data_IF_784428563409
#
_entry.id   IF_784428563409
#
_cell.length_a   1.000
_cell.length_b   1.000
_cell.length_c   1.000
_cell.angle_alpha   90.00
_cell.angle_beta   90.00
_cell.angle_gamma   90.00
#
_symmetry.space_group_name_H-M   'P 1'
#
loop_
_entity.id
_entity.type
_entity.pdbx_description
1 polymer ?
#
# COMPACT_ATOMS: atom_id res chain seq x y z
N UNK A 1 -0.87 5.41 -33.37
CA UNK A 1 -0.32 4.51 -32.46
C UNK A 1 0.22 5.73 -31.24
N UNK A 2 -0.52 5.62 -29.82
CA UNK A 2 -0.07 5.99 -28.66
C UNK A 2 0.46 4.99 -27.53
N UNK A 3 1.82 5.19 -27.96
CA UNK A 3 2.36 4.23 -26.27
C UNK A 3 2.30 4.68 -25.20
N UNK A 4 1.54 4.15 -24.32
CA UNK A 4 1.23 4.68 -23.14
C UNK A 4 2.65 3.69 -22.39
N UNK A 5 3.82 4.75 -22.22
CA UNK A 5 4.95 4.36 -21.08
C UNK A 5 4.15 4.35 -19.44
N UNK A 6 4.25 2.97 -19.24
CA UNK A 6 3.69 2.82 -17.55
C UNK A 6 4.69 2.57 -16.73
N UNK A 7 4.95 4.11 -16.15
CA UNK A 7 6.14 4.12 -14.87
C UNK A 7 5.95 3.39 -13.78
N UNK A 8 6.84 2.58 -13.14
CA UNK A 8 6.50 1.58 -11.98
C UNK A 8 6.77 2.51 -11.12
N UNK A 9 5.04 2.26 -10.26
CA UNK A 9 5.05 2.78 -9.26
C UNK A 9 5.61 1.42 -7.93
N UNK A 10 5.83 1.54 -6.94
CA UNK A 10 6.36 0.66 -6.23
C UNK A 10 4.97 0.45 -5.20
N UNK A 11 4.18 -1.16 -5.67
CA UNK A 11 2.67 -1.42 -4.96
C UNK A 11 3.12 -2.10 -4.04
N UNK A 12 2.52 -0.65 -2.71
CA UNK A 12 2.56 -1.14 -1.77
C UNK A 12 1.37 -2.21 -1.47
N UNK A 13 1.93 -3.67 -1.28
CA UNK A 13 0.47 -4.33 -0.97
C UNK A 13 0.16 -3.99 0.90
N UNK A 14 -1.05 -3.12 0.71
CA UNK A 14 -1.50 -3.13 1.96
C UNK A 14 -2.34 -4.62 1.67
N UNK A 15 -2.52 -5.17 2.87
CA UNK A 15 -3.26 -6.41 3.28
C UNK A 15 -4.71 -6.09 2.65
N UNK A 16 -5.19 -5.96 1.42
CA UNK A 16 -6.53 -5.57 1.42
C UNK A 16 -7.12 -7.04 1.52
N UNK A 17 -7.75 -7.23 2.79
CA UNK A 17 -8.32 -8.15 2.91
C UNK A 17 -9.86 -7.93 2.04
N UNK A 18 -10.05 -8.40 0.89
CA UNK A 18 -11.36 -8.43 0.10
C UNK A 18 -12.18 -9.04 1.29
N UNK A 19 -13.05 -8.20 1.92
CA UNK A 19 -14.60 -8.07 2.66
C UNK A 19 -15.61 -7.57 1.30
N UNK A 20 -15.78 -9.26 0.59
CA UNK A 20 -16.89 -9.17 -0.35
C UNK A 20 -17.85 -9.42 0.56
N UNK A 21 -18.78 -8.26 0.42
CA UNK A 21 -20.28 -8.17 1.13
C UNK A 21 -21.09 -9.69 0.53
N UNK A 22 -21.50 -10.15 1.53
CA UNK A 22 -22.58 -11.08 1.47
C UNK A 22 -22.87 -12.10 2.58
N UNK A 23 -24.10 -12.03 3.15
CA UNK A 23 -23.34 -12.34 4.59
C UNK A 23 -23.58 -13.77 4.27
N UNK A 24 -22.51 -14.86 4.21
CA UNK A 24 -22.26 -16.37 4.19
C UNK A 24 -21.41 -16.48 5.40
N UNK A 25 -21.34 -16.58 6.43
CA UNK A 25 -19.95 -16.67 7.50
C UNK A 25 -19.66 -17.81 6.93
N UNK A 26 -17.86 -17.64 6.71
CA UNK A 26 -16.95 -18.74 5.99
C UNK A 26 -17.65 -19.96 6.96
N UNK A 27 -17.88 -21.21 6.98
CA UNK A 27 -17.99 -22.42 8.15
C UNK A 27 -16.98 -22.65 8.54
N UNK A 28 -15.83 -22.92 7.90
CA UNK A 28 -14.69 -22.43 9.27
C UNK A 28 -14.53 -21.64 10.17
N UNK A 29 -14.75 -20.70 9.72
CA UNK A 29 -15.04 -19.59 10.58
C UNK A 29 -15.86 -19.93 11.75
N UNK A 30 -17.16 -20.33 11.32
CA UNK A 30 -18.36 -20.50 11.99
C UNK A 30 -17.66 -21.90 13.34
N UNK A 31 -17.25 -22.84 12.97
CA UNK A 31 -16.93 -24.32 13.43
C UNK A 31 -15.71 -24.21 14.22
N UNK A 32 -14.52 -23.16 13.75
CA UNK A 32 -13.18 -23.26 14.29
C UNK A 32 -12.92 -21.58 14.09
N UNK A 33 -13.55 -21.21 15.16
CA UNK A 33 -12.77 -19.54 15.20
C UNK A 33 -12.03 -19.11 15.84
N UNK A 34 -11.12 -20.28 16.33
CA UNK A 34 -9.50 -20.58 17.11
C UNK A 34 -8.83 -20.69 15.63
N UNK A 35 -9.07 -20.76 14.69
CA UNK A 35 -8.00 -20.83 13.39
C UNK A 35 -7.35 -19.69 12.66
N UNK A 36 -8.56 -18.30 12.88
CA UNK A 36 -8.64 -17.72 12.44
C UNK A 36 -8.49 -16.20 13.47
N UNK A 37 -8.03 -15.31 13.15
CA UNK A 37 -7.47 -14.03 13.81
C UNK A 37 -9.07 -13.29 14.28
N UNK A 38 -8.74 -11.87 15.07
CA UNK A 38 -9.97 -10.84 14.83
C UNK A 38 -9.83 -10.56 13.50
N UNK A 39 -9.13 -10.63 12.99
CA UNK A 39 -9.23 -9.81 11.28
C UNK A 39 -9.87 -10.99 10.58
N UNK A 40 -10.07 -12.36 10.88
CA UNK A 40 -10.56 -13.29 10.25
C UNK A 40 -9.72 -14.01 8.64
N UNK A 41 -8.33 -13.77 9.82
CA UNK A 41 -6.87 -14.49 8.90
C UNK A 41 -6.85 -15.64 9.52
N UNK A 42 -6.21 -16.39 8.68
CA UNK A 42 -5.88 -17.85 9.14
C UNK A 42 -4.40 -17.71 10.05
N UNK A 43 -4.58 -18.44 11.48
CA UNK A 43 -3.56 -17.98 12.50
C UNK A 43 -2.11 -18.24 12.04
N UNK A 44 -0.98 -17.87 12.79
CA UNK A 44 0.02 -18.25 12.06
C UNK A 44 0.85 -19.71 13.07
N UNK A 45 -0.09 -19.99 13.79
CA UNK A 45 0.29 -22.02 14.06
C UNK A 45 -0.34 -22.70 12.95
N UNK A 46 -1.43 -22.44 12.87
CA UNK A 46 -2.43 -23.34 11.61
C UNK A 46 -1.70 -23.45 10.20
N UNK A 47 -1.00 -22.04 10.10
CA UNK A 47 -0.28 -21.76 8.44
C UNK A 47 0.90 -23.24 8.67
N UNK A 48 1.71 -23.16 9.54
CA UNK A 48 2.54 -23.86 10.13
C UNK A 48 2.36 -25.58 10.11
N UNK A 49 0.68 -25.92 10.18
CA UNK A 49 0.69 -26.89 10.01
C UNK A 49 0.06 -27.57 9.13
N UNK A 50 -0.35 -26.74 8.10
CA UNK A 50 -0.85 -27.04 6.75
C UNK A 50 -0.02 -26.78 5.47
N UNK A 51 1.16 -25.97 6.10
CA UNK A 51 2.20 -25.66 4.81
C UNK A 51 3.62 -25.77 5.31
N UNK A 52 4.76 -26.50 4.45
CA UNK A 52 5.74 -26.43 4.55
C UNK A 52 6.28 -25.30 3.99
N UNK A 53 7.03 -24.94 4.53
CA UNK A 53 8.01 -23.37 3.67
C UNK A 53 9.51 -23.83 3.94
N UNK A 54 10.02 -23.32 2.72
CA UNK A 54 11.62 -23.43 2.69
C UNK A 54 12.28 -21.90 2.78
N UNK A 55 12.71 -21.30 3.32
CA UNK A 55 13.10 -19.86 3.77
C UNK A 55 14.16 -19.42 2.44
N UNK A 56 15.31 -20.63 2.14
CA UNK A 56 16.04 -20.51 1.38
C UNK A 56 15.58 -20.17 -0.54
N UNK A 57 14.71 -21.31 -0.61
CA UNK A 57 14.20 -20.98 -2.20
C UNK A 57 13.13 -20.73 -2.45
N UNK A 58 12.38 -20.46 -1.13
CA UNK A 58 11.16 -19.85 -1.35
C UNK A 58 9.95 -20.66 -1.56
N UNK A 59 10.16 -22.03 -1.66
CA UNK A 59 9.49 -22.95 -1.92
C UNK A 59 7.93 -23.12 -0.60
N UNK A 60 7.20 -23.22 -0.62
CA UNK A 60 5.73 -23.49 -0.24
C UNK A 60 5.19 -24.79 -0.33
N UNK A 61 5.19 -25.76 0.13
CA UNK A 61 3.92 -27.14 -0.21
C UNK A 61 3.25 -27.40 1.24
N UNK A 62 2.34 -27.72 0.24
CA UNK A 62 1.06 -28.44 1.22
C UNK A 62 1.70 -29.50 1.82
N UNK A 63 1.61 -29.46 3.07
CA UNK A 63 1.01 -30.88 3.95
C UNK A 63 0.24 -31.65 3.85
N UNK A 64 0.46 -33.16 3.80
CA UNK A 64 -0.58 -33.93 4.29
C UNK A 64 -1.44 -33.55 5.38
N UNK A 65 -3.10 -33.31 5.38
CA UNK A 65 -3.69 -33.35 6.36
C UNK A 65 -4.28 -34.28 6.63
N UNK A 66 -4.66 -34.03 8.05
CA UNK A 66 -5.87 -34.80 8.78
C UNK A 66 -7.21 -34.61 8.34
N UNK A 67 -7.92 -35.81 9.23
CA UNK A 67 -9.60 -35.34 9.19
C UNK A 67 -10.13 -34.32 9.60
N UNK A 68 -9.17 -34.15 10.84
CA UNK A 68 -10.06 -32.69 11.77
C UNK A 68 -9.83 -31.46 10.94
N UNK A 69 -9.04 -31.25 10.31
CA UNK A 69 -8.94 -30.14 9.29
C UNK A 69 -10.18 -29.73 8.37
N UNK A 70 -11.35 -30.58 8.08
CA UNK A 70 -12.13 -31.30 7.36
C UNK A 70 -13.55 -30.81 8.37
N UNK A 71 -14.78 -29.91 8.05
CA UNK A 71 -16.03 -30.14 8.44
C UNK A 71 -16.75 -30.96 7.81
N UNK A 72 -16.67 -31.74 6.66
CA UNK A 72 -17.65 -32.05 5.76
C UNK A 72 -18.19 -30.86 4.68
N UNK A 73 -19.51 -31.13 3.97
CA UNK A 73 -20.60 -30.45 3.62
C UNK A 73 -21.67 -31.54 3.42
N UNK A 74 -22.91 -30.89 3.37
CA UNK A 74 -24.04 -31.98 3.08
C UNK A 74 -24.30 -33.01 1.95
N UNK A 75 -23.09 -32.83 0.86
CA UNK A 75 -22.97 -33.80 -0.10
C UNK A 75 -22.13 -35.16 0.31
N UNK A 76 -21.15 -34.24 1.29
CA UNK A 76 -19.53 -34.73 1.10
C UNK A 76 -19.38 -35.34 3.07
N UNK A 77 -19.00 -36.31 3.53
CA UNK A 77 -18.52 -36.32 4.63
C UNK A 77 -16.78 -35.81 4.63
N UNK A 78 -16.49 -35.38 6.00
CA UNK A 78 -14.84 -34.52 6.30
C UNK A 78 -14.09 -35.83 5.82
N UNK A 79 -13.75 -37.23 5.88
CA UNK A 79 -12.81 -38.46 5.10
C UNK A 79 -12.88 -38.66 4.13
N UNK A 80 -14.02 -38.03 3.42
CA UNK A 80 -14.07 -37.87 1.67
C UNK A 80 -13.24 -36.87 1.40
N UNK A 81 -13.88 -35.65 1.80
CA UNK A 81 -13.08 -34.08 1.87
C UNK A 81 -11.79 -34.63 1.75
N UNK A 82 -11.06 -34.70 2.92
CA UNK A 82 -9.63 -35.16 3.45
C UNK A 82 -8.84 -35.92 2.27
N UNK A 83 -8.94 -37.23 1.71
CA UNK A 83 -9.15 -38.11 0.56
C UNK A 83 -8.53 -37.38 -0.40
N UNK A 84 -9.55 -36.93 -0.72
CA UNK A 84 -10.01 -36.17 -2.35
C UNK A 84 -8.80 -34.45 -2.10
N UNK A 85 -8.68 -34.03 -1.23
CA UNK A 85 -7.94 -32.91 -0.65
C UNK A 85 -6.31 -33.59 -0.77
N UNK A 86 -6.28 -34.52 0.13
CA UNK A 86 -5.05 -34.68 0.21
C UNK A 86 -4.23 -35.14 -1.10
N UNK A 87 -5.03 -35.86 -2.17
CA UNK A 87 -4.69 -36.90 -3.39
C UNK A 87 -4.38 -35.77 -4.40
N UNK A 88 -4.76 -34.53 -4.16
CA UNK A 88 -4.87 -33.26 -5.28
C UNK A 88 -3.69 -32.22 -5.17
N UNK A 89 -3.42 -31.90 -3.31
CA UNK A 89 -2.89 -31.25 -3.58
C UNK A 89 -1.36 -31.67 -2.57
N UNK A 90 -1.59 -32.23 -1.98
CA UNK A 90 -0.52 -32.89 -0.67
C UNK A 90 1.07 -33.18 -1.26
N UNK A 91 1.89 -32.44 -1.08
CA UNK A 91 2.88 -32.82 -1.71
C UNK A 91 3.47 -31.71 -2.91
N UNK A 92 2.15 -30.94 -2.81
CA UNK A 92 2.81 -30.11 -4.12
C UNK A 92 2.72 -28.73 -3.87
N UNK A 93 3.41 -27.72 -5.03
CA UNK A 93 3.72 -26.24 -4.62
C UNK A 93 2.13 -26.17 -4.31
N UNK A 94 1.90 -25.02 -3.18
CA UNK A 94 0.87 -23.87 -2.54
C UNK A 94 0.89 -22.37 -3.07
N UNK A 95 0.42 -22.40 -3.11
CA UNK A 95 -0.33 -20.82 -3.61
C UNK A 95 0.57 -20.60 -4.87
N UNK A 96 -0.13 -21.28 -5.67
CA UNK A 96 -0.10 -21.26 -7.42
C UNK A 96 -0.21 -20.17 -8.30
N UNK A 97 -1.99 -19.90 -7.81
CA UNK A 97 -2.69 -18.64 -8.75
C UNK A 97 -1.73 -17.55 -8.54
N UNK A 98 -1.62 -16.59 -9.83
CA UNK A 98 -1.13 -15.43 -9.92
C UNK A 98 -2.00 -14.76 -9.93
N UNK A 99 -2.10 -13.49 -9.14
CA UNK A 99 -3.13 -12.50 -9.02
C UNK A 99 -1.96 -10.87 -9.19
N UNK A 100 -2.88 -10.27 -10.58
CA UNK A 100 -2.21 -9.13 -10.55
C UNK A 100 -3.06 -8.00 -10.02
N UNK A 101 -2.19 -7.15 -9.08
CA UNK A 101 -2.77 -5.53 -8.91
C UNK A 101 -1.63 -4.84 -9.29
N UNK A 102 -2.42 -3.74 -10.15
CA UNK A 102 -1.72 -2.57 -10.46
C UNK A 102 -0.16 -3.31 -11.65
N UNK A 103 1.02 -3.37 -11.44
CA UNK A 103 1.72 -4.00 -12.35
C UNK A 103 2.48 -5.09 -11.95
N UNK A 104 1.52 -5.41 -10.45
CA UNK A 104 2.72 -6.47 -9.92
C UNK A 104 1.49 -7.75 -10.00
N UNK A 105 2.13 -8.93 -9.80
CA UNK A 105 1.84 -10.53 -9.83
C UNK A 105 2.21 -11.08 -8.48
N UNK A 106 1.46 -11.37 -8.07
CA UNK A 106 1.74 -11.88 -6.68
C UNK A 106 1.14 -13.39 -6.59
N UNK A 107 2.08 -14.38 -5.77
CA UNK A 107 1.41 -15.72 -5.98
C UNK A 107 0.19 -15.55 -4.88
N UNK A 108 -0.93 -16.19 -4.83
CA UNK A 108 -1.92 -16.40 -3.43
C UNK A 108 -2.66 -17.67 -3.74
N UNK A 109 -3.39 -17.91 -2.88
CA UNK A 109 -4.54 -19.12 -2.76
C UNK A 109 -5.49 -19.28 -1.79
N UNK A 110 -6.21 -20.49 -1.65
CA UNK A 110 -7.14 -19.76 -0.13
C UNK A 110 -6.76 -21.29 0.73
N UNK A 111 -6.94 -21.00 1.45
CA UNK A 111 -6.71 -21.76 3.15
C UNK A 111 -8.15 -21.18 3.58
N UNK A 112 -9.13 -22.76 4.12
CA UNK A 112 -10.20 -22.76 4.70
C UNK A 112 -11.47 -22.12 3.90
N UNK A 113 -11.23 -21.39 2.52
CA UNK A 113 -11.97 -20.34 2.01
C UNK A 113 -11.77 -19.00 2.16
N UNK A 114 -10.69 -18.62 2.94
CA UNK A 114 -10.03 -17.23 2.60
C UNK A 114 -9.38 -17.07 2.08
N UNK A 115 -9.27 -16.13 1.32
CA UNK A 115 -8.21 -15.64 0.02
C UNK A 115 -6.61 -14.81 0.94
N UNK A 116 -5.75 -15.57 0.46
CA UNK A 116 -4.25 -15.58 1.24
C UNK A 116 -3.34 -15.20 0.36
N UNK A 117 -2.27 -14.07 0.26
CA UNK A 117 -1.05 -13.89 -0.38
C UNK A 117 0.15 -14.90 0.05
N UNK A 118 0.48 -15.47 -1.07
CA UNK A 118 1.93 -16.30 -0.54
C UNK A 118 2.70 -15.55 0.17
N UNK A 119 3.06 -14.39 0.08
CA UNK A 119 4.68 -13.57 0.67
C UNK A 119 3.72 -13.22 2.25
N UNK A 120 2.39 -13.19 2.29
CA UNK A 120 2.04 -12.73 3.71
C UNK A 120 1.95 -14.10 4.30
N UNK A 121 1.69 -15.12 4.04
CA UNK A 121 1.29 -16.70 4.56
C UNK A 121 2.89 -16.55 5.18
N UNK A 122 4.01 -16.64 4.21
CA UNK A 122 5.46 -16.85 4.48
C UNK A 122 5.70 -15.69 5.60
N UNK A 123 5.46 -15.02 5.86
CA UNK A 123 6.11 -13.73 6.87
C UNK A 123 5.30 -14.43 8.15
N UNK A 124 3.67 -14.67 8.29
CA UNK A 124 3.25 -15.06 9.39
C UNK A 124 4.14 -16.60 9.50
N UNK A 125 4.33 -17.28 9.06
CA UNK A 125 4.74 -18.72 9.24
C UNK A 125 6.61 -18.51 10.13
N UNK A 126 7.06 -17.36 9.31
CA UNK A 126 8.12 -17.18 9.89
C UNK A 126 8.54 -16.50 11.38
N UNK A 127 7.56 -15.17 11.17
CA UNK A 127 7.45 -14.37 12.75
C UNK A 127 6.77 -14.48 13.53
N UNK A 128 5.31 -15.97 13.26
CA UNK A 128 4.48 -15.75 14.12
C UNK A 128 3.61 -14.37 14.07
N UNK A 129 3.95 -13.71 12.84
CA UNK A 129 2.84 -12.90 12.93
C UNK A 129 1.95 -12.37 11.97
N UNK A 130 1.27 -11.49 11.36
CA UNK A 130 1.27 -10.68 10.05
C UNK A 130 2.06 -9.44 10.32
N UNK A 131 2.27 -8.73 9.43
CA UNK A 131 2.95 -7.36 9.22
C UNK A 131 2.18 -6.69 8.44
N UNK A 132 2.31 -5.47 9.03
CA UNK A 132 1.24 -4.44 8.69
C UNK A 132 1.68 -4.02 6.62
N UNK A 133 2.98 -4.01 6.50
CA UNK A 133 3.30 -3.96 5.14
C UNK A 133 4.71 -4.19 5.04
N UNK A 134 5.22 -4.85 3.98
CA UNK A 134 6.19 -5.46 3.35
C UNK A 134 6.44 -5.51 1.90
N UNK A 135 7.67 -5.38 1.83
CA UNK A 135 7.87 -5.25 0.15
C UNK A 135 8.89 -6.51 -0.25
N UNK A 136 8.85 -6.78 -1.61
CA UNK A 136 10.07 -7.21 -2.15
C UNK A 136 11.06 -6.53 -2.80
N UNK A 137 12.43 -6.89 -1.75
CA UNK A 137 13.54 -5.95 -2.51
C UNK A 137 14.18 -6.30 -3.60
N UNK A 138 13.93 -7.22 -4.76
CA UNK A 138 13.51 -7.21 -5.79
C UNK A 138 12.56 -7.02 -7.39
N UNK A 139 11.39 -6.56 -6.51
CA UNK A 139 10.39 -6.04 -7.07
C UNK A 139 9.75 -7.03 -7.62
N UNK A 140 9.81 -8.30 -7.00
CA UNK A 140 9.33 -9.58 -7.88
C UNK A 140 8.66 -9.98 -6.95
N UNK A 141 7.14 -9.65 -6.56
CA UNK A 141 6.43 -10.50 -5.39
C UNK A 141 6.17 -11.86 -5.73
N UNK A 142 6.90 -12.53 -6.54
CA UNK A 142 6.14 -14.01 -6.77
C UNK A 142 7.30 -14.78 -6.20
N UNK A 143 8.92 -14.04 -5.87
CA UNK A 143 10.04 -14.25 -5.16
C UNK A 143 10.22 -14.48 -3.61
N UNK A 144 9.49 -15.74 -3.23
CA UNK A 144 9.33 -16.18 -1.52
C UNK A 144 10.44 -16.15 -0.49
N UNK A 145 11.52 -16.30 -1.21
CA UNK A 145 12.76 -16.14 -0.09
C UNK A 145 12.74 -15.65 0.82
N UNK A 146 12.93 -15.82 2.17
CA UNK A 146 12.64 -15.20 3.49
C UNK A 146 13.42 -13.51 3.27
N UNK A 147 14.41 -13.79 2.66
CA UNK A 147 15.57 -12.35 2.69
C UNK A 147 15.19 -11.64 1.87
N UNK A 148 14.67 -11.57 0.65
CA UNK A 148 13.46 -10.80 0.05
C UNK A 148 12.43 -9.78 0.21
N UNK A 149 11.90 -10.64 1.23
CA UNK A 149 10.54 -9.53 2.44
C UNK A 149 11.10 -9.21 3.42
N UNK A 150 11.15 -8.13 3.14
CA UNK A 150 11.33 -7.00 4.02
C UNK A 150 10.21 -6.13 5.02
N UNK A 151 10.20 -6.49 6.10
CA UNK A 151 9.62 -5.70 6.86
C UNK A 151 9.56 -4.05 7.02
N UNK A 152 8.67 -3.41 6.48
CA UNK A 152 8.67 -1.89 6.13
C UNK A 152 7.45 -1.33 6.69
N UNK A 153 7.98 0.17 7.46
CA UNK A 153 6.71 0.67 7.88
C UNK A 153 6.02 1.76 6.62
N UNK A 154 4.79 1.92 6.60
CA UNK A 154 4.26 3.09 5.75
C UNK A 154 5.26 3.73 5.60
N UNK A 155 5.70 4.73 6.07
CA UNK A 155 6.62 5.74 6.18
C UNK A 155 8.36 5.51 5.39
N UNK A 156 8.44 4.05 5.92
CA UNK A 156 9.67 3.41 4.98
C UNK A 156 9.83 3.24 3.39
N UNK A 157 8.16 2.76 3.00
CA UNK A 157 8.16 2.42 1.62
C UNK A 157 7.92 3.74 1.07
N UNK A 158 7.55 4.59 1.31
CA UNK A 158 6.99 6.12 1.16
C UNK A 158 8.34 6.79 1.04
N UNK A 159 9.31 6.47 1.85
CA UNK A 159 10.93 6.81 1.61
C UNK A 159 11.29 6.27 0.37
N UNK A 160 11.69 5.23 0.36
CA UNK A 160 12.35 4.51 -0.63
C UNK A 160 11.37 4.06 -1.50
N UNK A 161 10.06 4.30 -2.08
CA UNK A 161 9.46 4.58 -3.46
C UNK A 161 9.31 6.28 -3.91
N UNK A 162 10.08 7.08 -2.73
CA UNK A 162 10.69 8.43 -3.22
C UNK A 162 11.95 8.17 -3.97
N UNK A 163 13.48 7.44 -3.76
CA UNK A 163 14.04 7.04 -4.05
C UNK A 163 14.20 6.45 -6.05
N UNK A 164 12.67 5.56 -5.57
CA UNK A 164 12.39 5.13 -7.23
C UNK A 164 12.03 6.32 -7.91
N UNK A 165 12.59 7.27 -8.21
CA UNK A 165 11.54 8.53 -9.30
C UNK A 165 10.95 7.65 -10.68
N UNK A 166 10.15 7.73 -11.04
CA UNK A 166 9.70 7.85 -12.57
C UNK A 166 10.64 8.67 -13.14
N UNK A 167 11.28 7.90 -13.89
CA UNK A 167 12.96 8.30 -14.83
C UNK A 167 11.51 9.64 -15.66
N UNK A 168 10.65 10.03 -15.93
CA UNK A 168 9.58 11.05 -16.62
C UNK A 168 9.34 11.64 -15.39
N UNK A 169 9.59 12.14 -14.40
CA UNK A 169 9.36 13.20 -13.53
C UNK A 169 10.30 14.05 -13.79
N UNK A 170 9.31 15.58 -14.18
CA UNK A 170 10.41 16.35 -14.10
C UNK A 170 10.73 17.49 -13.37
N UNK A 171 10.43 16.98 -11.62
CA UNK A 171 10.89 17.72 -10.74
C UNK A 171 11.93 16.37 -9.62
N UNK A 172 12.81 17.09 -9.15
CA UNK A 172 13.40 15.96 -7.73
C UNK A 172 12.75 16.08 -6.62
N UNK A 173 11.65 16.78 -6.20
CA UNK A 173 10.62 17.13 -4.75
C UNK A 173 9.42 16.84 -5.19
N UNK A 174 8.39 16.28 -4.02
CA UNK A 174 7.39 15.64 -4.03
C UNK A 174 6.63 16.94 -4.58
N UNK A 175 5.59 16.60 -5.02
CA UNK A 175 4.19 17.54 -5.33
C UNK A 175 4.89 18.96 -6.31
N UNK A 176 6.23 18.47 -6.86
CA UNK A 176 6.61 19.71 -7.56
C UNK A 176 6.13 18.96 -8.82
N UNK A 177 6.45 19.81 -10.11
CA UNK A 177 6.07 19.60 -11.03
C UNK A 177 6.51 20.28 -12.74
N UNK A 178 7.17 20.78 -13.51
CA UNK A 178 7.55 21.98 -14.46
C UNK A 178 6.45 21.63 -15.55
N UNK A 179 5.75 22.82 -15.76
CA UNK A 179 4.61 23.33 -16.77
C UNK A 179 5.48 23.80 -17.47
N UNK A 180 5.79 22.77 -18.89
CA UNK A 180 6.44 23.70 -19.67
C UNK A 180 5.52 24.58 -20.31
N UNK A 181 4.25 25.06 -20.48
CA UNK A 181 4.07 25.98 -21.17
C UNK A 181 3.72 27.01 -20.76
N UNK A 182 4.04 27.20 -19.02
CA UNK A 182 4.38 28.52 -18.61
C UNK A 182 5.17 28.40 -18.09
N UNK A 183 6.39 27.88 -18.18
CA UNK A 183 8.29 28.00 -17.75
C UNK A 183 8.00 28.19 -15.90
N UNK A 184 7.40 27.34 -15.09
CA UNK A 184 7.35 27.26 -14.00
C UNK A 184 7.09 26.18 -13.23
N UNK A 185 7.85 26.50 -12.26
CA UNK A 185 7.46 24.84 -11.26
C UNK A 185 5.98 24.96 -10.75
N UNK A 186 5.14 24.01 -11.03
CA UNK A 186 3.51 23.73 -10.14
C UNK A 186 3.46 23.03 -8.92
N UNK A 187 3.19 23.39 -7.88
CA UNK A 187 3.10 22.19 -6.69
C UNK A 187 1.54 21.93 -6.36
N UNK A 188 1.07 20.86 -6.32
CA UNK A 188 0.13 20.11 -5.57
C UNK A 188 0.09 19.15 -5.17
N UNK A 189 -0.90 19.17 -4.12
CA UNK A 189 -1.22 18.23 -3.21
C UNK A 189 -2.63 17.65 -2.84
N UNK A 190 -2.75 16.45 -2.30
CA UNK A 190 -4.08 16.12 -1.98
C UNK A 190 -4.39 16.10 -0.92
N UNK A 191 -5.45 16.79 -0.34
CA UNK A 191 -5.76 16.67 1.20
C UNK A 191 -7.34 16.37 1.14
N UNK A 192 -7.33 15.32 1.66
CA UNK A 192 -8.62 14.73 2.01
C UNK A 192 -9.78 14.10 0.51
N UNK A 193 -8.87 13.37 -0.10
CA UNK A 193 -8.89 13.17 -1.51
C UNK A 193 -9.36 13.86 -2.55
N UNK A 194 -9.00 15.59 -2.21
CA UNK A 194 -8.98 16.71 -3.26
C UNK A 194 -7.81 17.23 -3.08
N UNK A 195 -7.56 17.12 -4.95
CA UNK A 195 -6.53 17.92 -5.21
C UNK A 195 -6.26 19.80 -4.86
N UNK A 196 -5.17 19.99 -4.70
CA UNK A 196 -5.29 21.46 -4.04
C UNK A 196 -4.19 21.90 -4.70
N UNK A 197 -4.12 22.85 -5.61
CA UNK A 197 -2.45 23.94 -5.93
C UNK A 197 -2.05 24.99 -5.01
N UNK A 198 -0.81 24.41 -4.42
CA UNK A 198 -0.35 25.10 -3.40
C UNK A 198 -0.10 26.63 -4.54
N UNK A 199 0.68 26.61 -5.80
CA UNK A 199 1.26 27.67 -6.28
C UNK A 199 2.48 27.35 -7.13
N UNK A 200 2.72 28.20 -8.05
CA UNK A 200 3.56 28.81 -9.03
C UNK A 200 4.85 28.94 -8.64
N UNK A 201 6.00 28.67 -9.41
CA UNK A 201 7.34 29.52 -8.23
C UNK A 201 8.24 29.50 -10.33
N UNK A 202 8.97 30.15 -9.93
CA UNK A 202 10.45 30.05 -10.72
C UNK A 202 11.34 29.12 -10.81
N UNK A 203 11.70 29.00 -9.53
CA UNK A 203 13.03 27.97 -8.81
C UNK A 203 12.21 26.86 -8.80
N UNK A 204 12.76 25.61 -8.81
CA UNK A 204 12.73 24.52 -7.81
C UNK A 204 12.17 24.01 -6.51
N UNK A 205 13.40 24.27 -5.44
CA UNK A 205 13.88 24.77 -4.55
C UNK A 205 12.37 25.40 -3.87
N UNK A 206 12.23 26.33 -4.29
CA UNK A 206 10.83 27.05 -3.34
C UNK A 206 9.80 26.57 -3.74
N UNK A 207 10.07 25.87 -4.78
CA UNK A 207 8.61 25.41 -4.68
C UNK A 207 8.25 23.76 -4.19
N UNK A 208 9.36 23.31 -3.45
CA UNK A 208 9.44 22.09 -2.46
C UNK A 208 9.26 22.81 -1.20
N UNK A 209 10.05 23.84 -0.66
CA UNK A 209 9.62 24.62 0.58
C UNK A 209 8.39 25.22 0.74
N UNK A 210 7.63 25.33 -0.29
CA UNK A 210 6.21 25.92 -0.21
C UNK A 210 5.47 24.59 -0.01
N UNK A 211 5.88 23.23 -1.18
CA UNK A 211 4.98 21.79 -0.49
C UNK A 211 5.04 21.80 1.15
N UNK A 212 6.37 21.68 1.33
CA UNK A 212 6.64 21.75 2.95
C UNK A 212 5.98 22.39 3.95
N UNK A 213 6.11 23.53 3.77
CA UNK A 213 4.71 24.58 4.52
C UNK A 213 3.54 23.99 4.45
N UNK A 214 3.12 23.51 3.25
CA UNK A 214 1.58 23.53 3.11
C UNK A 214 1.30 22.11 3.71
N UNK A 215 2.52 21.02 3.63
CA UNK A 215 2.20 19.36 3.94
C UNK A 215 1.90 19.54 5.73
N UNK A 216 2.89 20.29 6.32
CA UNK A 216 2.91 20.64 7.72
C UNK A 216 1.41 21.12 8.07
N UNK A 217 1.14 22.00 7.40
CA UNK A 217 0.07 22.79 7.62
C UNK A 217 -1.52 22.03 7.06
N UNK A 218 -1.51 20.88 6.92
CA UNK A 218 -2.86 20.30 6.00
C UNK A 218 -2.48 18.98 6.03
N UNK A 219 -1.86 18.36 6.40
CA UNK A 219 -1.41 16.88 6.96
C UNK A 219 -0.77 16.59 8.31
N UNK A 220 -0.04 17.33 9.16
CA UNK A 220 -0.08 17.65 10.48
C UNK A 220 1.63 17.45 10.48
N UNK A 221 2.37 17.24 11.68
CA UNK A 221 3.49 16.84 12.24
C UNK A 221 4.24 15.72 11.46
N UNK A 222 3.31 14.80 11.09
CA UNK A 222 3.58 13.69 10.74
C UNK A 222 4.09 13.45 9.11
N UNK A 223 4.00 14.88 8.27
CA UNK A 223 3.63 15.25 7.08
C UNK A 223 4.97 14.62 6.44
N UNK A 224 5.55 14.11 5.33
CA UNK A 224 6.50 14.23 4.88
C UNK A 224 6.76 15.48 3.72
N UNK A 225 8.21 15.68 4.26
CA UNK A 225 8.95 16.97 3.73
C UNK A 225 10.12 16.68 2.78
N UNK A 226 10.35 17.63 1.87
CA UNK A 226 10.89 17.53 0.93
C UNK A 226 12.33 17.57 1.05
N UNK A 227 12.71 18.71 2.32
CA UNK A 227 13.48 18.77 3.07
C UNK A 227 14.54 18.67 4.32
N UNK A 228 15.33 17.98 4.47
CA UNK A 228 15.38 16.91 5.23
C UNK A 228 16.09 17.98 6.75
N UNK A 229 16.40 19.09 6.84
CA UNK A 229 15.95 20.22 7.85
C UNK A 229 14.32 20.82 7.87
N UNK A 230 13.81 20.23 9.46
CA UNK A 230 12.61 20.58 9.91
C UNK A 230 13.16 22.24 10.34
N UNK A 231 12.69 23.31 9.65
CA UNK A 231 13.21 24.62 10.15
C UNK A 231 12.11 24.60 11.33
N UNK A 232 12.93 25.15 12.94
CA UNK A 232 12.97 25.13 14.26
C UNK A 232 11.68 26.16 13.67
N UNK A 233 10.46 25.98 13.87
CA UNK A 233 9.49 26.96 14.09
C UNK A 233 9.37 27.59 15.07
N UNK A 234 10.15 28.90 15.46
CA UNK A 234 9.57 29.42 16.48
C UNK A 234 8.35 29.48 17.06
N UNK A 235 7.81 29.09 17.45
CA UNK A 235 6.35 29.20 18.45
C UNK A 235 5.59 30.94 17.87
N UNK A 236 4.57 30.45 17.15
CA UNK A 236 3.88 31.85 16.45
C UNK A 236 2.91 32.03 17.93
N UNK A 237 3.09 32.77 18.93
CA UNK A 237 2.25 33.40 19.41
C UNK A 237 1.29 34.10 18.84
N UNK A 238 -0.11 33.75 19.05
CA UNK A 238 -1.38 33.75 18.99
C UNK A 238 -1.37 35.41 18.87
N UNK A 239 -0.47 36.63 18.26
CA UNK A 239 -0.89 37.61 17.66
C UNK A 239 -1.66 38.01 16.21
N UNK A 240 -3.15 38.40 16.35
CA UNK A 240 -3.67 38.78 15.06
C UNK A 240 -2.95 39.39 13.95
N UNK A 241 -2.59 38.94 12.87
CA UNK A 241 -2.36 39.41 11.61
C UNK A 241 -3.14 40.24 11.01
N UNK A 242 -2.85 42.05 10.96
CA UNK A 242 -3.68 42.86 10.64
C UNK A 242 -3.72 42.46 9.48
N UNK A 243 -4.58 42.62 8.46
CA UNK A 243 -4.45 42.80 6.92
C UNK A 243 -3.94 43.74 6.62
N UNK A 244 -3.04 43.47 5.55
CA UNK A 244 -2.25 44.34 4.86
C UNK A 244 -2.57 45.34 3.89
N UNK A 245 -1.83 46.86 4.15
CA UNK A 245 -3.19 47.58 3.81
C UNK A 245 -2.77 47.51 2.06
N UNK A 246 -3.92 47.61 1.34
CA UNK A 246 -4.50 47.88 -0.30
C UNK A 246 -3.86 49.07 -0.65
N UNK A 247 -2.62 49.02 -1.76
CA UNK A 247 -2.07 49.85 -2.16
C UNK A 247 -3.02 50.76 -3.31
N UNK A 248 -3.41 51.75 -2.45
CA UNK A 248 -4.90 52.63 -3.27
C UNK A 248 -4.30 53.18 -5.40
N UNK A 249 -3.29 52.47 -5.64
CA UNK A 249 -3.28 52.44 -7.08
C UNK A 249 -3.95 51.42 -7.73
N UNK A 250 -4.75 50.20 -7.31
CA UNK A 250 -5.65 49.12 -8.30
C UNK A 250 -6.94 48.92 -7.66
N UNK A 251 -7.40 49.93 -7.19
CA UNK A 251 -9.16 50.14 -6.96
C UNK A 251 -9.56 51.11 -8.00
N UNK A 252 -8.97 51.67 -8.58
CA UNK A 252 -9.14 52.52 -9.55
C UNK A 252 -9.92 52.44 -11.19
N UNK A 253 -9.89 50.92 -11.88
CA UNK A 253 -9.88 50.96 -13.23
C UNK A 253 -11.21 50.49 -13.56
N UNK A 254 -12.42 50.27 -12.93
CA UNK A 254 -13.97 49.76 -13.57
C UNK A 254 -14.73 51.04 -12.54
N UNK A 255 -15.17 51.71 -13.65
CA UNK A 255 -16.79 52.17 -13.64
C UNK A 255 -16.18 53.59 -14.53
N UNK A 256 -16.76 53.48 -15.94
CA UNK A 256 -17.48 54.40 -16.98
C UNK A 256 -17.23 53.88 -18.17
N UNK A 257 -18.18 53.53 -18.58
CA UNK A 257 -18.82 54.18 -20.09
C UNK A 257 -20.45 52.73 -20.24
N UNK A 258 -21.32 53.29 -20.16
CA UNK A 258 -22.37 52.38 -20.85
C UNK A 258 -23.51 54.15 -20.71
N UNK A 259 -23.91 54.78 -21.86
CA UNK A 259 -25.15 55.34 -21.65
C UNK A 259 -25.25 54.90 -23.33
#
# INVERSE_FOLDING_TARGET
MVGASCGVAPVVIIATYFTHGGCNVNKYQQAHPEWFDEKGRVQPWVLRELIDYDPTTGEMIWKNRTVDWFIGGVSRGAEQECLRWNKTYSGKRAMTTNRKCSKNTFRAGAIFGVPCLAHSVVFAIQFNRYANAHHAEDGDFTNLIITNIKETSWSDIQKESKVFKNASASSRYFGVSFSKTRQRWTVTMRVNGKQMAIGTFKVEEDAADAYDRAALKYLGPTAYLNMAERPDVPEIDDEPVAPAPIDPAEAAVKMGDDF
#
